data_IF_251988601002
#
_entry.id   IF_251988601002
#
_cell.length_a   1.000
_cell.length_b   1.000
_cell.length_c   1.000
_cell.angle_alpha   90.00
_cell.angle_beta   90.00
_cell.angle_gamma   90.00
#
_symmetry.space_group_name_H-M   'P 1'
#
loop_
_entity.id
_entity.type
_entity.pdbx_description
1 polymer ?
#
# COMPACT_ATOMS: atom_id res chain seq x y z
N UNK A 1 -12.27 10.08 18.61
CA UNK A 1 -12.58 8.74 17.48
C UNK A 1 -11.21 8.34 17.13
N UNK A 2 -10.58 7.42 17.12
CA UNK A 2 -9.80 6.29 16.50
C UNK A 2 -10.62 6.40 14.70
N UNK A 3 -9.75 7.16 14.09
CA UNK A 3 -10.13 6.51 12.57
C UNK A 3 -9.39 5.51 12.08
N UNK A 4 -9.77 4.18 12.17
CA UNK A 4 -8.94 3.17 11.72
C UNK A 4 -9.78 1.71 11.61
N UNK A 5 -8.96 0.77 10.95
CA UNK A 5 -9.48 -0.58 11.70
C UNK A 5 -9.29 -1.40 13.35
N UNK A 6 -10.68 -1.08 13.65
CA UNK A 6 -10.36 -1.85 15.09
C UNK A 6 -11.07 -3.14 15.42
N UNK A 7 -10.34 -3.77 16.03
CA UNK A 7 -11.25 -5.18 16.93
C UNK A 7 -11.21 -5.07 18.33
N UNK A 8 -12.64 -5.39 19.09
CA UNK A 8 -12.98 -5.20 20.03
C UNK A 8 -13.38 -6.71 20.67
N UNK A 9 -13.32 -6.98 21.94
CA UNK A 9 -13.82 -8.21 22.46
C UNK A 9 -15.10 -7.28 24.00
N UNK A 10 -16.06 -8.00 23.61
CA UNK A 10 -17.01 -7.31 24.50
C UNK A 10 -17.70 -8.38 25.59
N UNK A 11 -17.81 -8.06 26.44
CA UNK A 11 -18.41 -9.12 28.14
C UNK A 11 -19.95 -8.87 27.82
N UNK A 12 -20.53 -9.68 27.34
CA UNK A 12 -22.09 -9.86 27.42
C UNK A 12 -22.64 -10.83 28.27
N UNK A 13 -21.94 -10.91 29.45
CA UNK A 13 -22.57 -11.64 30.82
C UNK A 13 -23.83 -11.02 31.28
N UNK A 14 -23.98 -9.82 30.73
CA UNK A 14 -25.39 -8.51 31.19
C UNK A 14 -25.34 -8.55 29.70
N UNK A 15 -26.22 -8.69 28.81
CA UNK A 15 -26.68 -8.27 27.57
C UNK A 15 -27.34 -7.17 27.85
N UNK A 16 -27.76 -6.66 28.74
CA UNK A 16 -28.52 -5.43 29.26
C UNK A 16 -27.36 -4.08 28.83
N UNK A 17 -25.98 -4.62 29.50
CA UNK A 17 -24.95 -3.81 29.87
C UNK A 17 -23.30 -3.94 29.29
N UNK A 18 -23.40 -4.40 28.14
CA UNK A 18 -21.75 -5.17 27.34
C UNK A 18 -20.70 -4.10 27.81
N UNK A 19 -19.74 -4.49 28.07
CA UNK A 19 -18.43 -4.29 28.52
C UNK A 19 -17.45 -4.50 27.38
N UNK A 20 -17.09 -3.35 27.02
CA UNK A 20 -15.54 -3.42 26.23
C UNK A 20 -14.64 -4.09 27.11
N UNK A 21 -13.71 -4.97 26.56
CA UNK A 21 -12.93 -5.71 27.82
C UNK A 21 -11.63 -5.54 26.69
N UNK A 22 -11.40 -5.90 25.73
CA UNK A 22 -10.36 -5.51 25.00
C UNK A 22 -10.24 -4.58 23.58
N UNK A 23 -9.51 -4.11 23.03
CA UNK A 23 -9.43 -3.93 21.73
C UNK A 23 -8.19 -3.28 21.20
N UNK A 24 -8.07 -4.12 19.86
CA UNK A 24 -7.19 -4.11 18.69
C UNK A 24 -7.10 -2.78 17.61
N UNK A 25 -6.43 -1.57 17.64
CA UNK A 25 -6.89 -0.91 16.46
C UNK A 25 -4.99 -0.76 15.65
N UNK A 26 -5.39 -0.66 14.35
CA UNK A 26 -4.51 -0.22 13.23
C UNK A 26 -5.13 1.39 12.96
N UNK A 27 -4.51 2.58 13.65
CA UNK A 27 -4.66 3.67 12.87
C UNK A 27 -4.27 3.85 11.65
N UNK A 28 -5.19 5.28 11.01
CA UNK A 28 -5.36 5.09 9.84
C UNK A 28 -5.68 3.65 8.61
N UNK A 29 -5.67 2.11 9.58
CA UNK A 29 -5.91 1.24 8.61
C UNK A 29 -7.39 1.17 8.11
N UNK A 30 -7.57 0.43 7.37
CA UNK A 30 -8.93 0.26 6.49
C UNK A 30 -8.79 -1.20 5.97
N UNK A 31 -10.20 -1.74 5.84
CA UNK A 31 -10.34 -3.02 5.56
C UNK A 31 -11.66 -3.58 4.98
N UNK A 32 -11.51 -4.66 4.70
CA UNK A 32 -13.07 -4.73 3.48
C UNK A 32 -13.88 -5.76 4.12
N UNK A 33 -13.55 -5.97 5.67
CA UNK A 33 -14.68 -6.98 6.08
C UNK A 33 -16.09 -6.69 6.24
N UNK A 34 -16.23 -5.29 6.09
CA UNK A 34 -18.08 -4.90 6.09
C UNK A 34 -18.58 -5.34 4.78
N UNK A 35 -17.56 -5.27 3.43
CA UNK A 35 -18.50 -5.67 2.34
C UNK A 35 -18.23 -6.95 1.87
N UNK A 36 -16.82 -7.16 2.43
CA UNK A 36 -16.37 -9.09 2.22
C UNK A 36 -15.97 -9.67 3.32
N UNK A 37 -17.31 -10.25 4.18
CA UNK A 37 -16.70 -10.88 5.42
C UNK A 37 -16.20 -11.94 5.69
N UNK A 38 -15.94 -12.96 4.26
CA UNK A 38 -14.96 -14.02 3.90
C UNK A 38 -13.66 -13.74 4.18
N UNK A 39 -13.22 -12.30 3.93
CA UNK A 39 -12.03 -11.99 3.99
C UNK A 39 -11.22 -12.30 5.85
N UNK A 40 -12.03 -12.04 6.88
CA UNK A 40 -11.83 -12.47 8.50
C UNK A 40 -11.89 -13.90 8.15
N UNK A 41 -11.24 -14.48 8.88
CA UNK A 41 -10.58 -15.49 9.61
C UNK A 41 -11.34 -15.31 11.15
N UNK A 42 -11.45 -16.81 11.44
CA UNK A 42 -11.65 -17.08 13.02
C UNK A 42 -11.43 -18.49 13.14
N UNK A 43 -10.02 -18.43 13.55
CA UNK A 43 -9.13 -20.36 13.76
C UNK A 43 -9.44 -20.62 15.40
N UNK A 44 -10.54 -21.05 15.68
CA UNK A 44 -10.81 -21.62 16.56
C UNK A 44 -9.99 -22.38 17.94
N UNK A 45 -8.88 -23.25 17.47
CA UNK A 45 -8.36 -24.26 18.02
C UNK A 45 -7.03 -23.20 18.62
N UNK A 46 -6.59 -22.34 17.60
CA UNK A 46 -5.48 -21.55 18.24
C UNK A 46 -6.20 -19.96 18.63
N UNK A 47 -7.40 -19.94 18.56
CA UNK A 47 -7.87 -18.54 19.11
C UNK A 47 -7.33 -17.56 18.21
N UNK A 48 -6.83 -17.78 17.08
CA UNK A 48 -6.67 -16.45 16.30
C UNK A 48 -7.81 -16.37 15.04
N UNK A 49 -7.39 -14.39 15.04
CA UNK A 49 -8.18 -13.84 14.35
C UNK A 49 -7.13 -13.21 13.14
N UNK A 50 -7.59 -13.42 11.95
CA UNK A 50 -6.63 -12.79 11.00
C UNK A 50 -7.67 -12.09 10.02
N UNK A 51 -7.36 -11.21 10.27
CA UNK A 51 -8.17 -9.67 9.06
C UNK A 51 -6.85 -8.92 8.47
N UNK A 52 -7.33 -9.00 7.12
CA UNK A 52 -7.07 -8.27 5.77
C UNK A 52 -6.73 -6.82 6.51
N UNK A 53 -5.88 -5.97 6.45
CA UNK A 53 -5.25 -4.54 6.63
C UNK A 53 -4.58 -3.87 5.93
N UNK A 54 -5.35 -2.94 5.64
CA UNK A 54 -4.23 -1.94 4.59
C UNK A 54 -4.37 -0.27 5.57
N UNK A 55 -2.90 -0.12 5.68
CA UNK A 55 -2.23 1.21 6.65
C UNK A 55 -1.87 2.32 5.41
N UNK A 56 -2.80 2.93 5.64
CA UNK A 56 -2.40 4.63 5.34
C UNK A 56 -2.16 5.58 6.19
N UNK A 57 -0.93 5.70 6.21
CA UNK A 57 -0.32 6.56 7.00
C UNK A 57 0.63 7.20 6.66
N UNK A 58 0.67 8.94 7.06
CA UNK A 58 2.09 9.68 6.80
C UNK A 58 3.05 9.21 7.00
N UNK A 59 4.03 8.18 6.08
CA UNK A 59 4.61 7.67 6.15
C UNK A 59 4.93 5.89 6.45
N UNK A 60 3.92 5.21 6.54
CA UNK A 60 3.59 3.77 6.78
C UNK A 60 2.83 3.63 5.60
N UNK A 61 3.18 2.85 4.23
CA UNK A 61 2.13 2.37 3.52
C UNK A 61 2.60 0.87 3.44
N UNK A 62 1.48 -0.02 4.20
CA UNK A 62 1.57 -1.10 4.14
C UNK A 62 0.23 -1.91 3.99
N UNK A 63 0.10 -2.84 3.66
CA UNK A 63 -0.78 -3.87 2.92
C UNK A 63 -0.87 -5.33 3.18
N UNK A 64 -1.66 -6.04 3.47
CA UNK A 64 -1.19 -7.54 4.20
C UNK A 64 -2.54 -8.09 5.21
N UNK A 65 -2.29 -8.92 5.89
CA UNK A 65 -2.96 -9.25 7.10
C UNK A 65 -2.61 -9.35 8.72
N UNK A 66 -3.33 -9.10 9.39
CA UNK A 66 -2.83 -9.20 10.98
C UNK A 66 -3.01 -10.14 11.58
N UNK A 67 -2.34 -11.01 12.37
CA UNK A 67 -3.20 -12.36 13.28
C UNK A 67 -3.02 -11.22 14.45
N UNK A 68 -4.04 -12.12 15.07
CA UNK A 68 -4.42 -11.82 16.45
C UNK A 68 -4.87 -12.61 16.93
N UNK A 69 -3.96 -13.02 18.34
CA UNK A 69 -4.23 -14.39 19.31
C UNK A 69 -5.39 -13.63 20.05
N UNK A 70 -6.98 -14.27 20.45
CA UNK A 70 -8.05 -13.58 21.22
C UNK A 70 -8.21 -14.79 22.50
N UNK A 71 -7.87 -14.19 23.63
CA UNK A 71 -7.80 -14.84 24.93
C UNK A 71 -9.39 -14.42 25.95
N UNK A 72 -10.19 -14.34 25.15
CA UNK A 72 -11.62 -13.73 25.81
C UNK A 72 -11.29 -12.43 26.65
N UNK A 73 -10.20 -12.43 27.09
CA UNK A 73 -10.12 -10.96 27.83
C UNK A 73 -9.02 -9.87 27.74
N UNK A 74 -8.22 -10.47 26.42
CA UNK A 74 -6.69 -9.70 25.59
C UNK A 74 -7.14 -9.99 24.07
N UNK A 75 -6.54 -9.10 23.39
CA UNK A 75 -5.67 -9.17 22.15
C UNK A 75 -4.40 -9.28 21.86
N UNK A 76 -3.65 -9.58 21.49
CA UNK A 76 -2.32 -9.39 20.93
C UNK A 76 -2.34 -10.09 19.98
N UNK A 77 -1.68 -9.25 19.18
CA UNK A 77 -0.65 -8.91 17.66
C UNK A 77 0.16 -9.86 18.05
N UNK A 78 0.08 -11.17 17.09
CA UNK A 78 0.98 -12.38 17.31
C UNK A 78 2.00 -12.09 15.84
N UNK A 79 1.44 -11.58 14.58
CA UNK A 79 2.43 -11.43 14.12
C UNK A 79 1.69 -10.45 12.38
N UNK A 80 2.11 -10.50 11.62
CA UNK A 80 1.54 -9.80 9.84
C UNK A 80 2.30 -10.54 9.09
N UNK A 81 1.09 -10.74 7.69
CA UNK A 81 1.50 -11.58 6.37
C UNK A 81 1.35 -10.13 5.62
N UNK A 82 2.61 -10.08 4.56
CA UNK A 82 1.72 -9.77 3.09
C UNK A 82 2.46 -10.25 2.37
N UNK A 83 1.86 -9.46 1.06
CA UNK A 83 2.50 -10.74 -0.37
C UNK A 83 3.43 -9.56 -0.83
N UNK A 84 3.75 -8.68 -0.27
CA UNK A 84 5.07 -7.99 -0.67
C UNK A 84 6.47 -9.00 -1.13
N UNK A 85 6.66 -9.41 -2.38
CA UNK A 85 7.99 -9.86 -2.66
C UNK A 85 9.22 -9.11 -2.61
N UNK A 86 10.21 -9.50 -1.62
CA UNK A 86 11.45 -8.97 -1.12
C UNK A 86 12.29 -8.45 -2.30
N UNK A 87 12.14 -8.92 -3.63
CA UNK A 87 12.74 -8.85 -4.33
C UNK A 87 11.79 -8.11 -5.48
N UNK A 88 10.86 -7.25 -5.08
CA UNK A 88 9.68 -6.68 -5.73
C UNK A 88 10.55 -5.39 -6.24
N UNK A 89 10.38 -5.17 -6.88
CA UNK A 89 11.32 -3.89 -8.13
C UNK A 89 10.51 -2.70 -8.12
N UNK A 90 9.00 -2.76 -7.27
CA UNK A 90 8.51 -1.49 -7.31
C UNK A 90 9.21 -0.32 -6.79
N UNK A 91 8.67 0.78 -8.02
CA UNK A 91 9.62 1.30 -8.08
C UNK A 91 10.73 2.05 -8.80
N UNK A 92 11.59 0.19 -8.66
CA UNK A 92 12.93 0.48 -10.18
C UNK A 92 12.09 1.00 -11.59
N UNK A 93 12.96 1.90 -12.28
CA UNK A 93 12.56 2.34 -13.78
C UNK A 93 14.62 2.10 -14.42
N UNK A 94 14.43 1.86 -15.59
CA UNK A 94 14.88 2.24 -16.36
C UNK A 94 15.30 3.57 -16.49
N UNK A 95 14.40 4.34 -16.29
CA UNK A 95 14.59 5.62 -16.68
C UNK A 95 15.24 6.75 -15.37
N UNK A 96 15.23 7.96 -15.91
CA UNK A 96 15.97 8.80 -14.71
C UNK A 96 14.83 9.45 -13.82
N UNK A 97 14.86 9.19 -12.32
CA UNK A 97 14.16 9.82 -11.73
C UNK A 97 14.10 11.70 -11.12
N UNK A 98 13.58 12.42 -11.94
CA UNK A 98 13.78 13.77 -11.62
C UNK A 98 13.52 13.70 -9.89
N UNK A 99 14.50 14.70 -9.32
CA UNK A 99 14.00 14.78 -7.87
C UNK A 99 14.30 16.65 -7.77
N UNK A 100 14.13 16.98 -6.77
CA UNK A 100 13.70 18.52 -6.24
C UNK A 100 15.33 18.68 -6.90
N UNK A 101 16.78 18.09 -6.34
CA UNK A 101 18.23 18.72 -6.89
C UNK A 101 18.00 18.97 -8.63
N UNK A 102 17.57 18.25 -9.24
CA UNK A 102 17.50 18.43 -10.76
C UNK A 102 16.63 19.87 -11.03
N UNK A 103 16.30 20.45 -10.19
CA UNK A 103 15.33 21.34 -10.92
C UNK A 103 15.79 22.29 -10.51
N UNK A 104 15.99 23.31 -11.51
CA UNK A 104 16.83 24.33 -11.03
C UNK A 104 16.96 25.70 -10.15
N UNK A 105 17.16 25.60 -9.26
CA UNK A 105 17.14 26.34 -7.87
C UNK A 105 16.93 28.14 -8.60
N UNK A 106 15.76 28.49 -8.22
CA UNK A 106 15.05 29.92 -8.84
C UNK A 106 15.29 31.00 -7.63
N UNK A 107 16.67 31.60 -8.13
CA UNK A 107 17.31 32.73 -7.38
C UNK A 107 16.66 33.83 -6.38
N UNK A 108 15.31 33.78 -6.89
CA UNK A 108 14.44 34.97 -6.73
C UNK A 108 13.20 34.31 -5.83
N UNK A 109 12.96 35.38 -4.54
CA UNK A 109 12.13 35.06 -3.34
C UNK A 109 10.44 34.73 -3.67
N UNK A 110 10.32 35.57 -5.07
CA UNK A 110 9.19 35.17 -5.73
C UNK A 110 8.83 33.69 -6.82
N UNK A 111 9.37 32.96 -6.12
CA UNK A 111 8.77 31.73 -7.10
C UNK A 111 7.25 31.35 -7.18
N UNK A 112 7.17 31.40 -8.17
CA UNK A 112 5.87 31.10 -8.65
C UNK A 112 6.37 29.15 -8.18
N UNK A 113 5.34 28.30 -7.58
CA UNK A 113 5.65 27.03 -7.37
C UNK A 113 5.22 26.55 -9.06
N UNK A 114 5.99 26.13 -9.94
CA UNK A 114 6.00 25.45 -11.17
C UNK A 114 5.11 24.03 -11.15
N UNK A 115 4.03 23.40 -11.98
CA UNK A 115 3.78 22.01 -11.55
C UNK A 115 4.23 21.15 -11.37
N UNK A 116 5.67 21.34 -12.39
CA UNK A 116 6.67 20.73 -12.17
C UNK A 116 7.32 20.45 -10.82
N UNK A 117 7.34 21.21 -10.14
CA UNK A 117 7.99 21.03 -8.69
C UNK A 117 7.16 20.73 -7.66
N UNK A 118 5.57 20.91 -8.11
CA UNK A 118 4.73 20.45 -6.82
C UNK A 118 4.80 18.64 -7.54
N UNK A 119 4.86 18.16 -8.37
CA UNK A 119 4.68 16.89 -8.71
C UNK A 119 5.50 16.42 -8.17
N UNK A 120 7.13 17.30 -7.85
CA UNK A 120 8.30 16.33 -7.67
C UNK A 120 8.53 16.02 -6.07
N UNK A 121 7.83 17.07 -5.51
CA UNK A 121 7.79 17.18 -4.11
C UNK A 121 6.20 16.91 -3.42
N UNK A 122 5.09 15.88 -3.81
CA UNK A 122 4.03 15.80 -3.43
C UNK A 122 4.15 14.58 -2.68
N UNK A 123 5.44 14.03 -2.70
CA UNK A 123 5.98 12.57 -2.43
C UNK A 123 4.59 11.71 -2.92
N UNK A 124 4.20 11.34 -3.53
CA UNK A 124 3.42 10.80 -4.16
C UNK A 124 3.54 9.70 -5.55
N UNK A 125 3.73 11.19 -6.60
CA UNK A 125 4.20 11.20 -7.92
C UNK A 125 6.11 11.23 -8.19
N UNK A 126 5.68 10.87 -9.23
CA UNK A 126 7.32 10.86 -9.36
C UNK A 126 7.57 11.59 -11.33
N UNK A 127 8.19 12.37 -11.57
CA UNK A 127 8.50 12.77 -13.05
C UNK A 127 9.44 12.16 -13.62
N UNK A 128 9.55 11.05 -14.73
CA UNK A 128 10.75 10.64 -15.30
C UNK A 128 10.82 10.39 -16.27
N UNK A 129 12.53 10.91 -16.56
CA UNK A 129 12.87 11.52 -17.72
C UNK A 129 13.35 9.69 -18.30
N UNK A 130 12.74 9.25 -19.32
CA UNK A 130 13.51 8.24 -20.38
C UNK A 130 13.98 8.65 -21.35
N UNK A 131 15.30 7.77 -21.97
CA UNK A 131 15.74 8.22 -23.15
C UNK A 131 15.01 7.79 -24.46
N UNK A 132 15.38 8.02 -25.44
CA UNK A 132 15.05 6.95 -26.80
C UNK A 132 14.65 5.74 -26.45
N UNK A 133 13.62 5.19 -26.73
CA UNK A 133 13.76 3.53 -26.86
C UNK A 133 13.41 3.00 -25.78
N UNK A 134 13.42 3.69 -24.44
CA UNK A 134 12.96 3.22 -22.97
C UNK A 134 11.48 3.08 -23.40
N UNK A 135 10.38 2.58 -22.49
CA UNK A 135 9.90 2.79 -21.58
C UNK A 135 9.17 3.62 -20.65
N UNK A 136 7.89 4.37 -20.69
CA UNK A 136 7.34 5.09 -19.51
C UNK A 136 6.82 4.25 -18.70
N UNK A 137 7.64 3.50 -17.40
CA UNK A 137 6.98 2.17 -17.03
C UNK A 137 7.93 2.42 -15.11
N UNK A 138 7.12 2.53 -14.75
CA UNK A 138 7.53 2.32 -13.39
C UNK A 138 6.85 1.04 -12.58
N UNK A 139 7.47 0.29 -12.25
CA UNK A 139 6.56 -1.02 -11.26
C UNK A 139 6.09 -0.48 -9.79
N UNK A 140 4.60 -1.29 -9.93
CA UNK A 140 3.55 -0.35 -9.27
C UNK A 140 2.78 0.90 -9.12
N UNK A 141 3.28 1.88 -10.38
CA UNK A 141 3.09 2.99 -10.77
C UNK A 141 2.25 3.01 -11.90
N UNK A 142 1.70 3.95 -11.87
CA UNK A 142 0.23 4.45 -13.27
C UNK A 142 1.14 5.38 -14.00
N UNK A 143 1.80 5.48 -14.93
CA UNK A 143 2.41 6.81 -15.37
C UNK A 143 1.47 7.11 -17.03
N UNK A 144 1.94 8.01 -17.05
CA UNK A 144 1.41 9.49 -17.98
C UNK A 144 2.29 10.08 -18.96
N UNK A 145 2.08 9.67 -20.09
CA UNK A 145 3.43 11.09 -20.95
C UNK A 145 2.37 12.16 -21.36
N UNK A 146 2.69 13.15 -20.53
CA UNK A 146 2.51 14.48 -20.98
C UNK A 146 3.19 15.31 -21.71
N UNK A 147 2.37 15.71 -22.80
CA UNK A 147 3.68 16.74 -23.82
C UNK A 147 3.74 18.06 -23.11
N UNK A 148 2.60 18.56 -22.38
CA UNK A 148 2.63 19.72 -21.52
C UNK A 148 4.24 20.39 -20.86
N UNK A 149 4.60 19.06 -19.90
CA UNK A 149 5.79 18.79 -19.56
C UNK A 149 7.14 19.24 -19.83
N UNK A 150 7.21 18.51 -21.20
CA UNK A 150 8.01 19.03 -22.27
C UNK A 150 8.50 20.69 -21.95
N UNK A 151 7.04 21.24 -22.20
CA UNK A 151 7.22 23.05 -22.43
C UNK A 151 7.59 23.72 -21.16
N UNK A 152 7.22 22.95 -20.17
CA UNK A 152 7.48 23.74 -18.51
C UNK A 152 8.49 23.20 -18.09
N UNK A 153 9.23 22.03 -18.52
CA UNK A 153 10.47 21.65 -17.82
C UNK A 153 11.58 22.97 -18.78
N UNK A 154 11.34 22.76 -20.43
CA UNK A 154 12.10 23.90 -20.94
C UNK A 154 11.54 25.31 -20.29
N UNK A 155 10.76 25.95 -19.96
CA UNK A 155 11.09 26.99 -19.11
C UNK A 155 11.39 27.40 -17.81
N UNK A 156 11.59 26.20 -17.15
CA UNK A 156 12.48 26.23 -16.02
C UNK A 156 13.88 26.03 -16.18
N UNK A 157 14.48 25.32 -17.27
CA UNK A 157 15.63 24.79 -17.10
C UNK A 157 16.33 24.11 -16.81
N UNK A 158 15.11 23.15 -16.91
CA UNK A 158 15.27 21.73 -16.87
C UNK A 158 15.97 20.69 -18.07
N UNK A 159 17.28 20.41 -18.23
CA UNK A 159 18.05 19.88 -19.35
C UNK A 159 17.53 18.49 -19.59
N UNK A 160 16.39 18.55 -20.67
CA UNK A 160 15.46 17.32 -21.39
C UNK A 160 17.00 16.80 -22.58
N UNK A 161 17.21 15.55 -22.39
CA UNK A 161 18.08 14.97 -24.15
C UNK A 161 16.38 15.00 -25.09
N UNK A 162 17.83 15.26 -26.58
CA UNK A 162 16.77 15.00 -27.49
C UNK A 162 16.36 13.75 -27.81
N UNK A 163 14.90 14.34 -27.96
CA UNK A 163 13.89 12.77 -28.41
C UNK A 163 13.88 11.92 -27.16
N UNK A 164 13.93 12.76 -25.68
CA UNK A 164 13.32 12.07 -24.33
C UNK A 164 12.22 12.08 -24.68
N UNK A 165 11.78 10.98 -23.72
CA UNK A 165 9.94 11.28 -22.77
C UNK A 165 10.37 11.47 -21.41
N UNK A 166 9.43 12.87 -21.54
CA UNK A 166 9.20 13.14 -19.94
C UNK A 166 7.87 12.94 -19.87
N UNK A 167 7.31 12.36 -18.47
CA UNK A 167 6.25 11.78 -17.96
C UNK A 167 6.38 11.98 -16.42
N UNK A 168 4.78 11.49 -15.35
CA UNK A 168 4.88 11.27 -14.48
C UNK A 168 4.27 10.33 -13.98
N UNK A 169 4.66 9.43 -13.21
CA UNK A 169 4.35 7.90 -12.77
C UNK A 169 3.74 8.37 -11.41
N UNK A 170 2.39 8.20 -11.32
CA UNK A 170 1.60 8.31 -10.05
C UNK A 170 1.72 6.92 -8.93
N UNK A 171 1.77 7.43 -8.10
CA UNK A 171 2.09 6.07 -7.05
C UNK A 171 0.54 6.13 -6.55
N UNK A 172 -0.28 5.07 -7.30
CA UNK A 172 -1.50 4.59 -6.92
C UNK A 172 -1.79 4.49 -5.36
N UNK A 173 -1.22 4.71 -5.04
CA UNK A 173 -1.11 4.45 -3.46
C UNK A 173 -0.17 2.84 -3.70
N UNK A 174 1.00 2.71 -3.71
CA UNK A 174 1.40 1.38 -3.64
C UNK A 174 0.22 0.24 -2.87
N UNK A 175 -0.26 -0.24 -3.79
CA UNK A 175 -1.47 -1.14 -3.25
C UNK A 175 -0.35 -2.53 -3.15
N UNK A 176 0.12 -2.86 -2.38
CA UNK A 176 0.38 -3.65 -2.05
C UNK A 176 -0.64 -4.91 -2.05
N UNK A 177 -0.16 -6.20 -2.57
CA UNK A 177 -1.62 -7.04 -3.15
C UNK A 177 -2.69 -7.51 -1.38
N UNK A 178 -3.76 -6.58 -2.06
CA UNK A 178 -4.83 -6.88 -0.83
C UNK A 178 -5.27 -8.32 -0.28
N UNK A 179 -4.78 -9.20 0.66
CA UNK A 179 -5.25 -10.17 0.99
C UNK A 179 -6.76 -10.09 0.73
N UNK A 180 -7.20 -11.08 -0.03
CA UNK A 180 -8.50 -10.77 0.08
C UNK A 180 -9.09 -12.35 0.66
N UNK A 181 -8.20 -13.62 0.90
CA UNK A 181 -9.00 -14.53 1.92
C UNK A 181 -7.58 -14.93 2.33
N UNK A 182 -8.00 -15.28 3.65
CA UNK A 182 -7.37 -16.63 4.46
C UNK A 182 -8.05 -17.73 4.51
N UNK A 183 -7.35 -18.58 5.42
CA UNK A 183 -8.24 -20.08 5.39
C UNK A 183 -6.84 -21.11 6.34
N UNK A 184 -7.36 -21.74 7.27
CA UNK A 184 -5.87 -22.75 7.54
C UNK A 184 -6.31 -24.20 7.05
N UNK A 185 -5.32 -24.83 7.06
CA UNK A 185 -5.20 -26.11 5.96
C UNK A 185 -4.64 -26.84 7.19
N UNK A 186 -4.61 -28.25 7.21
CA UNK A 186 -4.85 -29.33 7.97
C UNK A 186 -4.18 -28.90 9.42
N UNK A 187 -4.54 -27.86 9.58
CA UNK A 187 -3.82 -27.35 11.34
C UNK A 187 -3.18 -26.69 11.39
N UNK A 188 -2.29 -26.10 10.57
CA UNK A 188 -0.56 -25.79 10.77
C UNK A 188 -0.21 -24.59 9.30
N UNK A 189 -1.00 -25.01 8.09
CA UNK A 189 -0.58 -23.91 7.89
C UNK A 189 -1.65 -23.07 7.16
N UNK A 190 -1.38 -21.80 7.15
CA UNK A 190 -1.94 -20.47 7.17
C UNK A 190 -1.74 -19.90 4.95
N UNK A 191 -2.73 -20.16 4.85
CA UNK A 191 -2.85 -19.79 3.24
C UNK A 191 -3.49 -18.57 3.22
N UNK A 192 -2.86 -17.82 2.68
CA UNK A 192 -3.58 -16.40 1.95
C UNK A 192 -3.36 -16.34 0.66
N UNK A 193 -4.55 -15.81 0.11
CA UNK A 193 -4.65 -15.36 -1.02
C UNK A 193 -4.88 -13.63 -1.53
N UNK A 194 -4.01 -12.77 -2.10
CA UNK A 194 -4.22 -11.69 -2.57
C UNK A 194 -4.46 -11.70 -3.96
N UNK A 195 -4.95 -10.34 -4.55
CA UNK A 195 -5.23 -10.16 -6.10
C UNK A 195 -4.85 -8.18 -5.88
N UNK A 196 -3.74 -8.13 -7.05
CA UNK A 196 -3.42 -6.51 -7.19
C UNK A 196 -4.91 -6.27 -7.76
N UNK A 197 -5.23 -4.76 -7.33
CA UNK A 197 -5.97 -4.07 -7.35
C UNK A 197 -5.71 -2.73 -8.88
N UNK A 198 -5.99 -3.77 -9.95
CA UNK A 198 -5.74 -2.21 -11.10
C UNK A 198 -7.38 -2.07 -11.57
N UNK A 199 -8.00 -0.33 -11.40
CA UNK A 199 -9.05 0.00 -11.85
C UNK A 199 -9.33 -0.71 -13.59
N UNK A 200 -8.25 -1.30 -14.16
CA UNK A 200 -8.24 -1.39 -15.65
C UNK A 200 -7.76 -2.82 -15.81
N UNK A 201 -6.90 -3.55 -15.16
CA UNK A 201 -6.77 -4.91 -15.13
C UNK A 201 -7.72 -5.88 -14.25
N UNK A 202 -8.69 -6.53 -15.60
CA UNK A 202 -9.34 -7.86 -15.38
C UNK A 202 -8.62 -9.07 -15.00
N UNK A 203 -7.16 -9.35 -15.42
CA UNK A 203 -6.05 -10.06 -15.17
C UNK A 203 -5.55 -9.87 -14.12
N UNK A 204 -5.25 -9.12 -12.93
CA UNK A 204 -4.43 -9.16 -12.32
C UNK A 204 -4.05 -10.77 -11.28
N UNK A 205 -2.99 -10.61 -11.35
CA UNK A 205 -2.55 -12.17 -10.88
C UNK A 205 -2.64 -12.10 -9.59
N UNK A 206 -3.63 -13.04 -9.38
CA UNK A 206 -3.37 -13.20 -7.99
C UNK A 206 -2.37 -14.33 -7.24
N UNK A 207 -1.79 -14.36 -6.47
CA UNK A 207 -0.81 -14.34 -5.20
C UNK A 207 -1.47 -15.56 -4.12
N UNK A 208 -0.90 -16.78 -4.35
CA UNK A 208 -0.98 -17.55 -3.04
C UNK A 208 -0.07 -17.84 -1.95
N UNK A 209 0.36 -17.35 -1.09
CA UNK A 209 1.59 -18.00 0.26
C UNK A 209 1.28 -18.75 0.72
N UNK A 210 1.68 -19.46 1.45
CA UNK A 210 1.44 -20.09 2.53
C UNK A 210 2.55 -19.91 3.85
N UNK A 211 2.23 -19.67 4.63
CA UNK A 211 3.01 -19.72 5.74
C UNK A 211 2.66 -20.81 6.76
N UNK A 212 3.75 -21.38 8.21
CA UNK A 212 3.77 -22.21 8.88
C UNK A 212 3.25 -21.26 10.12
N UNK A 213 1.55 -21.62 10.92
CA UNK A 213 1.24 -21.14 11.72
C UNK A 213 2.07 -21.10 12.53
N UNK A 214 3.09 -22.18 13.18
CA UNK A 214 4.33 -22.35 14.29
C UNK A 214 5.34 -21.23 14.28
N UNK A 215 5.73 -20.68 12.86
CA UNK A 215 6.45 -19.21 12.61
C UNK A 215 6.04 -17.85 14.20
N UNK A 216 4.72 -18.13 14.40
CA UNK A 216 4.14 -16.74 14.57
C UNK A 216 3.90 -17.13 16.04
N UNK A 217 4.84 -18.13 17.05
CA UNK A 217 4.88 -18.04 18.08
C UNK A 217 5.65 -17.58 19.20
#
# INVERSE_FOLDING_TARGET
RVTGSKVSIFDVSDPADPQEVAVWSAPGGWNDIGWEHRSFLWWGPEQLAVIPVNVWNNGENWAGAVMLKVDGTTIEEVGRIDHIDEDDDRGRTECDVLTSDDLPTSGDETSFETELEWIVTDGYSRIILCEPGESLSVSGFQCYEEPWMLDEAEQIGVAIPDDATLGYCWDNGNMAPVISRTMVIDGDELWSLSSEWGWNSPEAPATLQVNDLGSFE
#
